data_IF_709636652134
#
_entry.id   IF_709636652134
#
_cell.length_a   1.000
_cell.length_b   1.000
_cell.length_c   1.000
_cell.angle_alpha   90.00
_cell.angle_beta   90.00
_cell.angle_gamma   90.00
#
_symmetry.space_group_name_H-M   'P 1'
#
loop_
_entity.id
_entity.type
_entity.pdbx_description
1 polymer ?
#
# COMPACT_ATOMS: atom_id res chain seq x y z
N UNK A 1 18.13 -13.63 19.62
CA UNK A 1 16.82 -13.02 19.66
C UNK A 1 16.86 -11.21 19.55
N UNK A 2 17.11 -10.85 20.95
CA UNK A 2 17.10 -9.67 21.13
C UNK A 2 17.92 -8.77 20.62
N UNK A 3 19.28 -9.03 19.28
CA UNK A 3 19.63 -8.05 18.27
C UNK A 3 18.73 -7.93 17.49
N UNK A 4 17.90 -9.18 16.46
CA UNK A 4 17.14 -8.54 15.74
C UNK A 4 15.93 -8.21 15.89
N UNK A 5 15.54 -8.11 16.62
CA UNK A 5 14.33 -7.23 17.48
C UNK A 5 14.70 -5.33 17.67
N UNK A 6 15.64 -5.26 18.26
CA UNK A 6 16.01 -4.11 18.33
C UNK A 6 16.64 -3.31 16.27
N UNK A 7 16.97 -4.40 16.00
CA UNK A 7 17.38 -4.00 14.57
C UNK A 7 16.13 -3.47 13.74
N UNK A 8 14.62 -4.57 13.86
CA UNK A 8 13.57 -4.37 13.47
C UNK A 8 12.96 -2.88 14.01
N UNK A 9 13.21 -2.82 14.86
CA UNK A 9 12.81 -1.56 16.02
C UNK A 9 12.97 -0.34 15.54
N UNK A 10 14.91 -0.21 15.14
CA UNK A 10 15.18 0.78 14.38
C UNK A 10 14.76 1.18 13.07
N UNK A 11 14.91 0.14 12.44
CA UNK A 11 13.88 0.11 10.84
C UNK A 11 12.75 1.06 11.05
N UNK A 12 11.83 0.39 11.44
CA UNK A 12 10.71 0.60 11.88
C UNK A 12 10.38 2.00 12.14
N UNK A 13 11.47 2.75 12.92
CA UNK A 13 11.85 4.01 13.48
C UNK A 13 12.07 5.06 12.51
N UNK A 14 13.38 4.40 11.93
CA UNK A 14 14.00 5.15 10.57
C UNK A 14 12.80 5.45 9.53
N UNK A 15 11.70 4.05 9.17
CA UNK A 15 11.06 4.30 8.40
C UNK A 15 9.72 5.27 8.37
N UNK A 16 9.49 5.02 9.88
CA UNK A 16 8.36 6.28 10.17
C UNK A 16 8.97 7.69 10.42
N UNK A 17 10.27 8.01 10.55
CA UNK A 17 10.72 9.11 9.96
C UNK A 17 11.09 9.90 9.18
N UNK A 18 11.36 8.92 8.22
CA UNK A 18 11.38 9.28 6.96
C UNK A 18 10.31 9.12 6.20
N UNK A 19 8.66 8.68 6.45
CA UNK A 19 7.28 8.99 6.13
C UNK A 19 7.23 10.39 6.87
N UNK A 20 7.34 10.87 7.87
CA UNK A 20 6.70 12.07 8.58
C UNK A 20 8.28 13.41 7.75
N UNK A 21 9.21 12.97 7.71
CA UNK A 21 10.04 13.85 6.24
C UNK A 21 9.61 14.27 5.18
N UNK A 22 9.17 12.97 4.65
CA UNK A 22 8.56 13.55 3.58
C UNK A 22 7.21 14.22 3.73
N UNK A 23 6.72 14.51 4.41
CA UNK A 23 5.26 15.03 4.65
C UNK A 23 6.16 16.52 4.89
N UNK A 24 7.46 16.64 5.48
CA UNK A 24 7.56 18.36 5.98
C UNK A 24 8.18 18.64 4.82
N UNK A 25 8.89 17.46 3.90
CA UNK A 25 9.58 18.30 2.56
C UNK A 25 8.38 18.53 1.46
N UNK A 26 7.02 18.36 1.71
CA UNK A 26 6.26 19.26 1.26
C UNK A 26 6.19 20.94 1.22
N UNK A 27 6.52 21.53 2.29
CA UNK A 27 7.00 22.71 2.17
C UNK A 27 7.68 23.28 1.51
N UNK A 28 8.89 21.87 1.05
CA UNK A 28 9.48 22.40 -0.15
C UNK A 28 9.13 23.77 -1.55
N UNK A 29 7.66 23.39 -1.32
CA UNK A 29 7.06 23.98 -2.42
C UNK A 29 6.89 25.56 -3.29
N UNK A 30 7.27 26.15 -1.56
CA UNK A 30 7.71 27.14 -1.24
C UNK A 30 8.50 27.70 -2.00
N UNK A 31 9.75 27.16 -2.17
CA UNK A 31 10.82 27.59 -2.67
C UNK A 31 10.98 27.18 -4.40
N UNK A 32 9.64 26.28 -4.94
CA UNK A 32 9.43 25.99 -6.15
C UNK A 32 7.83 26.32 -6.47
N UNK A 33 7.60 27.31 -6.55
CA UNK A 33 6.52 27.70 -7.40
C UNK A 33 5.84 27.30 -8.33
N UNK A 34 4.67 26.71 -8.39
CA UNK A 34 3.57 26.01 -9.18
C UNK A 34 3.87 26.29 -10.69
N UNK A 35 4.48 25.76 -11.65
CA UNK A 35 3.91 25.77 -12.92
C UNK A 35 2.95 25.24 -13.70
N UNK A 36 2.58 25.44 -14.92
CA UNK A 36 1.37 24.52 -15.26
C UNK A 36 2.19 22.66 -15.54
N UNK A 37 3.70 22.88 -16.14
CA UNK A 37 4.32 21.60 -16.27
C UNK A 37 4.36 21.11 -14.91
N UNK A 38 4.81 21.69 -14.20
CA UNK A 38 4.98 20.92 -12.61
C UNK A 38 3.45 20.34 -12.38
N UNK A 39 2.41 20.99 -12.30
CA UNK A 39 1.66 20.63 -11.75
C UNK A 39 0.60 19.75 -12.62
N UNK A 40 1.27 19.30 -14.17
CA UNK A 40 0.68 18.19 -15.22
C UNK A 40 1.98 17.25 -14.78
N UNK A 41 2.99 17.19 -14.73
CA UNK A 41 4.11 16.50 -13.67
C UNK A 41 3.66 15.49 -12.42
N UNK A 42 3.35 16.66 -11.43
CA UNK A 42 2.44 16.02 -10.78
C UNK A 42 1.12 15.20 -10.57
N UNK A 43 -0.05 15.65 -11.27
CA UNK A 43 -1.15 14.88 -11.25
C UNK A 43 -0.61 13.91 -12.58
N UNK A 44 0.00 13.53 -13.50
CA UNK A 44 0.76 12.57 -14.06
C UNK A 44 1.25 11.04 -13.15
N UNK A 45 2.08 11.98 -12.15
CA UNK A 45 2.63 11.06 -11.34
C UNK A 45 1.77 10.49 -10.39
N UNK A 46 0.83 10.94 -9.97
CA UNK A 46 -0.20 10.56 -9.58
C UNK A 46 -0.97 9.71 -9.69
N UNK A 47 -1.71 9.56 -11.14
CA UNK A 47 -2.75 9.13 -11.83
C UNK A 47 -1.59 7.83 -12.19
N UNK A 48 -0.52 7.71 -12.17
CA UNK A 48 0.45 6.57 -12.94
C UNK A 48 0.40 5.37 -11.66
N UNK A 49 0.91 6.27 -10.29
CA UNK A 49 0.89 5.55 -8.95
C UNK A 49 -0.21 5.23 -8.66
N UNK A 50 -1.49 5.58 -8.91
CA UNK A 50 -2.96 5.12 -7.99
C UNK A 50 -3.28 4.09 -8.97
N UNK A 51 -2.57 4.69 -10.42
CA UNK A 51 -2.98 3.61 -11.47
C UNK A 51 -2.26 1.72 -10.46
N UNK A 52 -0.94 1.89 -10.94
CA UNK A 52 -0.43 0.98 -9.91
C UNK A 52 -0.63 -0.20 -8.80
N UNK A 53 -1.16 1.19 -8.19
CA UNK A 53 -1.83 0.59 -6.70
C UNK A 53 -3.47 -0.22 -6.88
N UNK A 54 -4.37 0.61 -7.38
CA UNK A 54 -5.16 0.28 -7.95
C UNK A 54 -5.63 -1.19 -9.15
N UNK A 55 -5.02 -0.79 -9.93
CA UNK A 55 -4.92 -1.96 -11.20
C UNK A 55 -3.55 -3.23 -10.51
N UNK A 56 -2.33 -2.77 -10.33
CA UNK A 56 -1.76 -3.76 -10.06
C UNK A 56 -1.77 -4.39 -8.46
N UNK A 57 -1.64 -3.86 -7.33
CA UNK A 57 -1.19 -4.46 -6.03
C UNK A 57 -2.52 -4.92 -5.77
N UNK A 58 -4.06 -4.38 -5.82
CA UNK A 58 -5.09 -4.35 -5.13
C UNK A 58 -5.75 -5.65 -6.24
N UNK A 59 -6.01 -4.98 -7.34
CA UNK A 59 -7.06 -5.84 -8.57
C UNK A 59 -6.33 -7.16 -9.34
N UNK A 60 -5.08 -6.75 -9.52
CA UNK A 60 -4.10 -7.84 -10.00
C UNK A 60 -3.29 -8.86 -9.01
N UNK A 61 -2.25 -8.57 -8.20
CA UNK A 61 -1.93 -9.04 -6.95
C UNK A 61 -2.59 -9.40 -6.00
N UNK A 62 -3.50 -9.14 -5.04
CA UNK A 62 -4.63 -9.53 -4.40
C UNK A 62 -5.84 -10.10 -4.75
N UNK A 63 -6.36 -9.57 -5.20
CA UNK A 63 -7.98 -10.22 -6.07
C UNK A 63 -7.71 -11.24 -7.25
N UNK A 64 -6.33 -10.98 -7.88
CA UNK A 64 -6.50 -12.09 -9.17
C UNK A 64 -7.25 -11.91 -10.03
N UNK A 65 -7.86 -10.83 -10.50
CA UNK A 65 -9.01 -10.20 -11.27
C UNK A 65 -8.96 -10.74 -12.68
N UNK A 66 -7.68 -10.60 -13.00
CA UNK A 66 -7.28 -10.63 -14.34
C UNK A 66 -6.04 -11.94 -14.53
N UNK A 67 -5.81 -11.68 -16.14
CA UNK A 67 -4.37 -12.84 -15.95
C UNK A 67 -3.52 -11.73 -16.85
N UNK A 68 -2.11 -11.82 -16.80
CA UNK A 68 -0.68 -11.20 -18.20
C UNK A 68 0.06 -12.23 -17.85
N UNK A 69 0.87 -11.21 -19.13
CA UNK A 69 2.44 -11.35 -18.92
C UNK A 69 3.32 -11.67 -17.93
N UNK A 70 3.81 -12.50 -17.77
CA UNK A 70 5.53 -12.34 -16.15
C UNK A 70 5.86 -11.14 -16.48
N UNK A 71 5.99 -9.96 -17.81
CA UNK A 71 7.03 -9.31 -18.02
C UNK A 71 5.51 -7.90 -17.41
N UNK A 72 4.34 -7.64 -18.09
CA UNK A 72 3.62 -6.49 -17.83
C UNK A 72 3.34 -6.87 -15.79
N UNK A 73 2.92 -7.74 -15.57
CA UNK A 73 3.54 -8.33 -14.11
C UNK A 73 4.38 -7.30 -13.28
N UNK A 74 5.66 -7.90 -13.90
CA UNK A 74 6.59 -6.79 -13.32
C UNK A 74 6.25 -5.28 -13.47
N UNK A 75 6.00 -4.98 -14.49
CA UNK A 75 5.79 -3.18 -14.25
C UNK A 75 4.79 -3.25 -13.68
N UNK A 76 3.45 -3.50 -13.58
CA UNK A 76 2.26 -3.52 -12.13
C UNK A 76 3.14 -3.29 -11.08
N UNK A 77 4.27 -4.07 -10.85
CA UNK A 77 4.81 -4.57 -9.40
C UNK A 77 5.56 -3.58 -9.06
N UNK A 78 6.45 -2.72 -10.34
CA UNK A 78 7.46 -1.67 -9.95
C UNK A 78 6.32 -0.49 -9.99
N UNK A 79 5.56 -0.45 -10.81
CA UNK A 79 4.65 0.88 -10.33
C UNK A 79 4.37 0.97 -9.29
N UNK A 80 3.68 -0.19 -9.47
CA UNK A 80 2.95 -0.25 -7.57
C UNK A 80 3.85 0.34 -6.22
N UNK A 81 5.30 -0.23 -6.19
CA UNK A 81 6.16 -0.20 -5.20
C UNK A 81 6.78 1.52 -5.88
N UNK A 82 5.97 1.91 -6.66
CA UNK A 82 6.74 3.62 -6.51
C UNK A 82 6.00 4.43 -5.46
N UNK A 83 4.68 3.68 -5.29
CA UNK A 83 3.43 4.81 -4.26
C UNK A 83 4.08 4.68 -2.94
N UNK A 84 4.94 3.82 -2.49
CA UNK A 84 5.92 4.09 -1.16
C UNK A 84 4.69 3.12 -0.22
N UNK A 85 3.90 2.16 -0.62
CA UNK A 85 3.24 1.14 0.07
C UNK A 85 3.77 -0.26 0.29
N UNK A 86 5.04 -0.12 0.30
CA UNK A 86 5.76 -1.91 0.34
C UNK A 86 5.87 -2.49 -0.94
N UNK A 87 6.68 -3.81 -0.65
CA UNK A 87 6.23 -4.29 -2.20
C UNK A 87 5.25 -5.20 -2.82
N UNK A 88 5.05 -5.66 -3.43
CA UNK A 88 4.02 -6.08 -4.10
C UNK A 88 3.33 -7.51 -3.03
N UNK A 89 4.45 -8.38 -2.81
CA UNK A 89 4.10 -9.70 -1.63
C UNK A 89 3.47 -9.44 -0.93
N UNK A 90 4.23 -8.38 -0.18
CA UNK A 90 3.92 -7.78 1.04
C UNK A 90 2.20 -7.26 1.01
N UNK A 91 2.37 -6.14 0.44
CA UNK A 91 1.11 -5.64 0.32
C UNK A 91 0.07 -6.70 -0.40
N UNK A 92 0.38 -7.53 -1.25
CA UNK A 92 -1.02 -8.46 -1.62
C UNK A 92 -1.25 -9.81 -0.02
N UNK A 93 -0.13 -9.72 0.59
CA UNK A 93 -0.34 -10.79 1.61
C UNK A 93 -1.38 -10.04 3.04
N UNK A 94 -1.29 -8.96 3.34
CA UNK A 94 -2.09 -8.02 4.22
C UNK A 94 -3.19 -7.64 3.40
N UNK A 95 -3.22 -7.66 2.21
CA UNK A 95 -4.74 -6.80 1.88
C UNK A 95 -5.54 -8.07 1.49
N UNK A 96 -4.90 -9.54 1.35
CA UNK A 96 -5.70 -11.03 0.97
C UNK A 96 -6.37 -11.30 2.84
N UNK A 97 -5.21 -11.02 3.85
CA UNK A 97 -5.94 -10.91 4.83
C UNK A 97 -6.79 -10.04 5.60
N UNK A 98 -6.91 -8.65 5.58
CA UNK A 98 -7.89 -7.95 5.47
C UNK A 98 -9.13 -8.29 4.94
N UNK A 99 -9.36 -8.70 3.69
CA UNK A 99 -10.28 -9.06 3.37
C UNK A 99 -10.86 -10.59 3.93
N UNK A 100 -9.93 -11.50 4.24
CA UNK A 100 -10.21 -12.68 5.20
C UNK A 100 -11.04 -12.35 6.63
N UNK A 101 -10.44 -11.39 7.32
CA UNK A 101 -10.74 -11.14 8.91
C UNK A 101 -11.12 -9.62 8.97
N UNK A 102 -11.58 -9.29 8.00
CA UNK A 102 -12.24 -7.78 8.10
C UNK A 102 -13.00 -7.39 9.14
N UNK A 103 -13.00 -6.56 10.20
CA UNK A 103 -13.43 -6.33 11.32
C UNK A 103 -13.39 -7.60 12.22
N UNK A 104 -12.23 -7.84 12.47
CA UNK A 104 -11.84 -9.06 13.39
C UNK A 104 -10.46 -8.12 13.93
N UNK A 105 -10.03 -8.96 15.30
CA UNK A 105 -8.78 -8.00 15.89
C UNK A 105 -7.70 -8.53 15.21
N UNK A 106 -7.72 -9.78 14.14
CA UNK A 106 -7.08 -10.37 13.64
C UNK A 106 -6.33 -9.16 11.68
N UNK A 107 -6.85 -8.05 11.89
CA UNK A 107 -7.09 -7.17 11.10
C UNK A 107 -6.59 -6.01 11.47
N UNK A 108 -5.54 -5.62 11.16
CA UNK A 108 -4.84 -4.27 11.69
C UNK A 108 -5.04 -2.90 11.31
N UNK A 109 -6.10 -2.31 10.33
CA UNK A 109 -6.66 -1.57 9.69
C UNK A 109 -8.01 -1.62 9.91
N UNK A 110 -8.40 -2.30 11.05
CA UNK A 110 -9.99 -2.29 11.07
C UNK A 110 -9.98 -1.23 12.48
N UNK A 111 -10.87 0.09 12.27
CA UNK A 111 -10.97 1.37 13.59
C UNK A 111 -11.34 1.22 14.56
N UNK A 112 -12.52 -0.71 14.31
CA UNK A 112 -13.41 -0.72 15.42
C UNK A 112 -12.13 -1.53 16.50
N UNK A 113 -11.40 -1.90 16.68
CA UNK A 113 -10.80 -2.41 17.42
C UNK A 113 -9.40 -2.19 17.85
N UNK A 114 -8.91 -0.98 16.98
CA UNK A 114 -7.56 -0.38 17.17
C UNK A 114 -7.74 1.19 17.14
N UNK A 115 -6.70 1.97 17.72
CA UNK A 115 -7.09 3.37 17.48
C UNK A 115 -6.68 4.27 15.89
N UNK A 116 -7.86 5.19 15.85
CA UNK A 116 -7.83 5.44 14.12
C UNK A 116 -6.65 5.79 13.76
N UNK A 117 -5.28 6.36 14.60
CA UNK A 117 -4.01 7.01 13.57
C UNK A 117 -3.40 5.23 13.73
N UNK A 118 -3.48 3.90 14.47
CA UNK A 118 -2.88 2.83 14.53
C UNK A 118 -3.46 2.40 13.14
N UNK A 119 -4.78 2.17 13.21
CA UNK A 119 -5.33 1.23 11.57
C UNK A 119 -5.06 2.19 10.68
N UNK A 120 -5.21 3.48 10.56
CA UNK A 120 -4.71 4.29 9.09
C UNK A 120 -3.41 4.54 9.20
N UNK A 121 -2.32 4.73 10.01
CA UNK A 121 -1.22 4.97 9.32
C UNK A 121 -0.36 4.09 10.18
N UNK A 122 -0.32 4.09 11.44
CA UNK A 122 1.17 3.69 12.39
C UNK A 122 1.48 2.04 11.97
N UNK A 123 0.23 1.31 11.95
CA UNK A 123 -0.15 0.00 11.44
C UNK A 123 1.05 -0.77 10.67
N UNK A 124 1.47 0.01 9.59
CA UNK A 124 2.35 -0.12 8.34
C UNK A 124 3.68 -0.04 9.05
N UNK A 125 4.29 0.97 10.37
CA UNK A 125 5.25 0.74 10.88
C UNK A 125 5.60 -0.40 12.23
N UNK A 126 4.63 -0.77 12.37
CA UNK A 126 4.84 -1.32 13.55
C UNK A 126 5.70 -3.11 13.31
N UNK A 127 6.92 -2.81 13.65
CA UNK A 127 7.52 -4.34 13.70
C UNK A 127 6.96 -5.56 13.94
N UNK A 128 5.61 -5.81 13.91
CA UNK A 128 4.94 -7.01 14.52
C UNK A 128 4.53 -7.00 12.77
N UNK A 129 3.95 -6.51 11.74
CA UNK A 129 3.41 -6.15 10.74
C UNK A 129 4.79 -6.19 9.69
N UNK A 130 5.76 -6.27 9.77
CA UNK A 130 7.04 -6.00 8.79
C UNK A 130 6.55 -7.65 8.33
N UNK A 131 6.32 -8.28 8.91
CA UNK A 131 6.69 -9.95 7.96
C UNK A 131 5.08 -10.16 7.74
N UNK A 132 5.22 -10.82 6.36
CA UNK A 132 3.94 -11.44 5.88
C UNK A 132 3.79 -13.07 6.08
N UNK A 133 2.16 -13.23 5.95
CA UNK A 133 1.93 -15.10 5.82
C UNK A 133 2.58 -15.65 4.31
N UNK A 134 3.75 -15.96 3.96
CA UNK A 134 3.69 -16.48 2.84
C UNK A 134 2.94 -17.77 1.82
N UNK A 135 1.59 -18.39 3.11
CA UNK A 135 1.02 -19.26 2.88
C UNK A 135 0.00 -18.41 1.92
N UNK A 136 -0.28 -17.64 2.46
CA UNK A 136 -1.25 -16.82 1.61
C UNK A 136 -0.98 -16.54 -0.16
N UNK A 137 0.08 -16.24 0.20
CA UNK A 137 0.59 -15.86 -0.97
C UNK A 137 2.02 -16.30 -2.09
N UNK A 138 1.75 -17.58 -2.19
CA UNK A 138 2.61 -18.88 -2.49
C UNK A 138 2.60 -18.62 -3.68
N UNK A 139 1.86 -17.84 -4.79
CA UNK A 139 1.29 -17.80 -6.16
C UNK A 139 2.40 -16.44 -6.45
N UNK A 140 2.47 -15.73 -5.49
CA UNK A 140 3.53 -14.67 -5.86
C UNK A 140 5.40 -14.84 -5.68
N UNK A 141 5.02 -15.43 -4.65
CA UNK A 141 6.87 -16.04 -3.81
C UNK A 141 7.59 -16.46 -4.88
N UNK A 142 6.63 -17.46 -5.71
CA UNK A 142 7.84 -18.48 -6.95
C UNK A 142 8.50 -17.29 -7.86
N UNK A 143 8.17 -15.94 -8.13
CA UNK A 143 8.83 -14.81 -8.77
C UNK A 143 9.77 -14.35 -8.30
N UNK A 144 11.26 -14.27 -8.96
CA UNK A 144 12.07 -13.70 -8.14
C UNK A 144 12.18 -12.24 -8.37
N UNK A 145 11.77 -11.74 -9.53
CA UNK A 145 11.43 -10.56 -9.59
C UNK A 145 10.87 -9.18 -8.38
N UNK A 146 9.72 -9.88 -8.06
CA UNK A 146 8.48 -9.92 -7.02
C UNK A 146 9.00 -10.01 -5.21
N UNK A 147 10.22 -11.27 -5.41
CA UNK A 147 10.84 -10.86 -4.25
C UNK A 147 11.73 -10.23 -4.08
N UNK A 148 12.79 -9.48 -5.31
CA UNK A 148 13.46 -8.42 -5.34
C UNK A 148 13.11 -6.82 -5.18
N UNK A 149 11.50 -6.94 -6.07
CA UNK A 149 10.81 -5.74 -5.18
C UNK A 149 10.73 -5.47 -3.82
N UNK A 150 9.64 -6.87 -2.92
CA UNK A 150 9.87 -6.66 -1.58
C UNK A 150 10.94 -6.47 -1.17
N UNK A 151 12.27 -7.32 -1.41
CA UNK A 151 13.72 -6.74 -0.29
C UNK A 151 14.14 -5.43 -0.81
N UNK A 152 13.70 -4.86 -1.62
CA UNK A 152 14.90 -3.23 -2.30
C UNK A 152 13.19 -2.44 -2.70
N UNK A 153 12.44 -2.16 -1.53
CA UNK A 153 11.40 -1.22 -1.86
C UNK A 153 12.13 -0.22 -2.03
N UNK A 154 12.83 0.63 -1.35
CA UNK A 154 13.27 2.09 -1.86
C UNK A 154 13.79 1.89 -3.57
N UNK A 155 14.24 1.02 -4.45
CA UNK A 155 14.81 0.46 -5.67
C UNK A 155 13.88 2.01 -6.68
N UNK A 156 12.41 1.59 -6.50
CA UNK A 156 11.70 2.02 -7.32
C UNK A 156 11.06 3.69 -6.76
N UNK A 157 11.15 3.61 -5.61
CA UNK A 157 11.09 4.95 -5.19
C UNK A 157 12.42 5.96 -6.01
N UNK A 158 13.75 5.38 -5.70
CA UNK A 158 14.95 5.99 -6.07
C UNK A 158 14.74 6.28 -7.55
N UNK A 159 14.28 5.28 -8.79
CA UNK A 159 14.44 5.42 -10.00
C UNK A 159 13.10 6.39 -10.24
N UNK A 160 11.99 6.15 -9.62
CA UNK A 160 10.83 7.26 -10.01
C UNK A 160 11.50 8.36 -9.20
N UNK A 161 12.13 9.10 -8.16
CA UNK A 161 12.71 10.11 -8.14
C UNK A 161 13.44 10.55 -9.34
N UNK A 162 14.34 9.85 -9.63
CA UNK A 162 15.40 9.78 -10.74
C UNK A 162 14.45 10.56 -11.97
N UNK A 163 13.80 9.63 -12.10
CA UNK A 163 13.36 9.97 -13.39
C UNK A 163 12.25 11.15 -13.35
N UNK A 164 12.10 11.76 -12.29
CA UNK A 164 11.52 13.11 -12.08
C UNK A 164 12.28 14.57 -12.43
N UNK A 165 13.42 14.02 -11.69
CA UNK A 165 14.91 14.63 -11.91
C UNK A 165 15.15 14.94 -13.26
N UNK A 166 15.49 13.84 -13.97
CA UNK A 166 15.54 14.43 -15.64
C UNK A 166 14.49 15.09 -16.05
N UNK A 167 13.17 14.92 -15.50
CA UNK A 167 12.55 15.77 -16.53
C UNK A 167 12.48 17.43 -16.11
N UNK A 168 12.55 17.55 -14.42
CA UNK A 168 12.44 18.85 -14.49
C UNK A 168 13.41 19.27 -13.12
N UNK A 169 14.50 18.68 -12.90
CA UNK A 169 15.55 19.04 -11.83
C UNK A 169 15.12 19.38 -10.47
N UNK A 170 15.72 19.32 -9.67
CA UNK A 170 14.96 19.46 -8.63
C UNK A 170 13.37 19.89 -7.99
N UNK A 171 12.93 20.95 -8.44
CA UNK A 171 11.39 21.35 -9.02
C UNK A 171 10.56 19.98 -9.11
N UNK A 172 10.84 19.34 -10.13
CA UNK A 172 10.24 18.06 -10.62
C UNK A 172 10.40 16.76 -9.40
N UNK A 173 11.69 16.71 -8.70
CA UNK A 173 11.23 16.09 -7.67
C UNK A 173 10.30 16.36 -6.03
N UNK A 174 11.11 17.73 -6.74
CA UNK A 174 9.62 18.03 -5.01
C UNK A 174 7.67 17.90 -6.21
N UNK A 175 7.71 17.99 -7.34
CA UNK A 175 6.36 18.08 -7.39
C UNK A 175 5.74 16.47 -7.89
N UNK A 176 6.90 16.29 -9.21
CA UNK A 176 6.26 14.47 -9.25
C UNK A 176 6.52 13.55 -8.23
N UNK A 177 7.63 13.55 -7.39
CA UNK A 177 7.97 12.76 -6.59
C UNK A 177 7.20 13.31 -4.54
N UNK A 178 7.90 13.98 -4.06
CA UNK A 178 7.12 14.63 -2.88
C UNK A 178 5.70 14.65 -2.79
N UNK A 179 5.22 15.54 -3.65
CA UNK A 179 3.93 16.12 -3.36
C UNK A 179 2.93 15.07 -3.67
N UNK A 180 3.49 14.58 -5.15
CA UNK A 180 2.53 13.45 -5.71
C UNK A 180 2.55 12.08 -4.49
N UNK A 181 3.28 12.19 -3.90
CA UNK A 181 3.47 10.49 -2.99
C UNK A 181 2.38 10.87 -1.71
N UNK A 182 2.41 12.15 -1.44
CA UNK A 182 2.00 12.61 -0.29
C UNK A 182 0.54 12.24 -0.46
N UNK A 183 0.07 12.91 -1.49
CA UNK A 183 -1.40 12.25 -2.05
C UNK A 183 -1.72 10.41 -2.62
N UNK A 184 -0.64 9.90 -2.72
CA UNK A 184 -1.05 8.29 -2.78
C UNK A 184 -1.35 7.90 -1.19
N UNK A 185 -0.13 7.84 -0.58
CA UNK A 185 -0.41 7.56 0.76
C UNK A 185 -1.12 7.61 1.44
N UNK A 186 -2.44 9.10 1.63
CA UNK A 186 -3.62 9.12 2.23
C UNK A 186 -4.83 9.19 1.73
N UNK A 187 -4.79 8.54 0.28
CA UNK A 187 -6.07 7.80 0.15
C UNK A 187 -6.41 6.60 1.08
N UNK A 188 -7.49 6.76 1.71
CA UNK A 188 -8.41 5.47 2.43
C UNK A 188 -8.63 4.68 1.06
N UNK A 189 -8.47 3.31 1.69
CA UNK A 189 -9.20 2.22 0.68
C UNK A 189 -10.73 2.74 0.77
N UNK A 190 -11.49 3.19 -0.23
CA UNK A 190 -13.21 3.31 0.04
C UNK A 190 -13.36 1.83 0.13
N UNK A 191 -13.18 0.92 -0.19
CA UNK A 191 -13.48 -0.38 0.12
C UNK A 191 -14.16 -0.41 1.23
N UNK A 192 -13.72 -0.32 2.60
CA UNK A 192 -13.84 -0.68 3.61
C UNK A 192 -15.34 0.01 4.08
N UNK A 193 -16.43 0.76 3.28
CA UNK A 193 -17.13 1.44 4.11
C UNK A 193 -18.37 0.38 3.33
N UNK A 194 -18.95 0.10 1.99
CA UNK A 194 -19.91 -0.15 0.90
C UNK A 194 -20.29 -1.90 1.95
N UNK A 195 -20.01 -2.66 2.59
CA UNK A 195 -20.30 -3.86 2.64
C UNK A 195 -20.87 -4.08 4.01
N UNK A 196 -21.34 -3.00 4.91
CA UNK A 196 -22.40 -2.92 6.00
C UNK A 196 -23.47 -2.75 6.14
N UNK A 197 -23.78 -2.38 4.69
CA UNK A 197 -25.04 -2.47 4.59
C UNK A 197 -26.17 -2.94 4.28
N UNK A 198 -25.57 -4.42 3.49
CA UNK A 198 -26.29 -5.12 2.72
C UNK A 198 -26.30 -6.74 3.28
N UNK A 199 -26.50 -6.65 4.47
CA UNK A 199 -26.82 -8.24 4.88
C UNK A 199 -28.43 -8.39 4.94
N UNK A 200 -29.03 -9.21 4.30
CA UNK A 200 -30.44 -9.67 4.66
C UNK A 200 -30.36 -10.50 6.15
N UNK A 201 -31.40 -10.21 7.19
CA UNK A 201 -32.05 -11.19 7.68
C UNK A 201 -31.83 -12.08 7.52
N UNK A 202 -31.37 -13.44 7.75
CA UNK A 202 -31.51 -14.67 7.87
C UNK A 202 -32.92 -14.89 8.52
N UNK A 203 -33.78 -15.68 7.47
CA UNK A 203 -35.10 -16.11 8.23
C UNK A 203 -35.00 -17.17 9.46
N UNK A 204 -35.56 -16.89 11.05
CA UNK A 204 -35.01 -17.69 11.79
C UNK A 204 -35.75 -18.98 11.64
N UNK A 205 -35.36 -20.03 11.30
CA UNK A 205 -35.68 -21.05 10.96
C UNK A 205 -37.06 -21.49 11.99
N UNK A 206 -38.24 -22.01 11.93
CA UNK A 206 -38.75 -22.58 12.15
C UNK A 206 -38.64 -24.39 12.39
N UNK A 207 -38.74 -24.59 13.70
CA UNK A 207 -38.36 -25.87 14.28
C UNK A 207 -39.38 -26.49 13.43
N UNK A 208 -39.21 -27.81 12.80
CA UNK A 208 -40.53 -28.90 12.55
C UNK A 208 -41.06 -29.54 13.89
N UNK A 209 -42.45 -29.79 14.42
CA UNK A 209 -42.79 -30.62 15.65
C UNK A 209 -42.44 -31.74 14.53
N UNK A 210 -42.20 -33.08 15.89
CA UNK A 210 -42.81 -34.13 15.60
C UNK A 210 -43.80 -34.79 15.56
N UNK A 211 -44.60 -35.73 15.07
CA UNK A 211 -45.87 -36.37 15.27
C UNK A 211 -45.31 -37.75 16.17
N UNK A 212 -46.38 -38.00 17.61
CA UNK A 212 -46.21 -38.89 17.94
C UNK A 212 -46.65 -40.15 17.28
#
# INVERSE_FOLDING_TARGET
VRGLELLRRAFARISFALFVGLHLACLLVIWYPPTASLLLLALVSYLIRMWGITVGFHRYFSHRSFRTSRAFQFVLAFIGSTAMENGPIWWASWHRRHHQHGDTRADPHSPRFFPFWYAHVTWVFDPKNDTFDASNVRDLTRYPELRALDRFTWAPLVAWAALCYALAGTAGVVWGFVVSTRRSASTPSLTSGARAATRPATPRGTTPCSPS
#
